data_IF_928597427560
#
_entry.id   IF_928597427560
#
_cell.length_a   1.000
_cell.length_b   1.000
_cell.length_c   1.000
_cell.angle_alpha   90.00
_cell.angle_beta   90.00
_cell.angle_gamma   90.00
#
_symmetry.space_group_name_H-M   'P 1'
#
loop_
_entity.id
_entity.type
_entity.pdbx_description
1 polymer ?
#
# COMPACT_ATOMS: atom_id res chain seq x y z
N UNK A 1 8.26 -41.93 -1.65
CA UNK A 1 8.60 -40.60 -0.47
C UNK A 1 7.88 -39.39 -0.87
N UNK A 2 6.81 -38.72 -0.86
CA UNK A 2 5.97 -37.64 -1.33
C UNK A 2 6.70 -36.50 -0.60
N UNK A 3 7.06 -35.49 -1.82
CA UNK A 3 7.72 -34.48 -0.34
C UNK A 3 6.59 -33.79 -0.63
N UNK A 4 6.32 -33.32 0.69
CA UNK A 4 5.52 -32.11 1.17
C UNK A 4 5.34 -30.68 0.60
N UNK A 5 4.45 -30.78 -0.44
CA UNK A 5 4.81 -29.53 -1.12
C UNK A 5 5.04 -28.56 -0.20
N UNK A 6 5.85 -27.73 -0.24
CA UNK A 6 6.12 -26.28 1.00
C UNK A 6 5.17 -25.47 0.15
N UNK A 7 4.05 -25.10 0.87
CA UNK A 7 2.82 -24.44 1.10
C UNK A 7 3.48 -23.38 0.38
N UNK A 8 3.04 -23.13 -1.18
CA UNK A 8 3.06 -21.88 -2.13
C UNK A 8 2.70 -20.75 -1.21
N UNK A 9 3.30 -19.52 -0.91
CA UNK A 9 2.77 -18.42 -0.22
C UNK A 9 1.95 -17.72 -1.13
N UNK A 10 0.62 -18.26 -1.19
CA UNK A 10 -0.15 -17.18 -2.05
C UNK A 10 -1.33 -16.16 -1.27
N UNK A 11 -2.03 -15.36 -2.11
CA UNK A 11 -3.23 -14.54 -1.19
C UNK A 11 -2.97 -13.10 -1.82
N UNK A 12 -3.75 -12.69 -1.07
CA UNK A 12 -3.74 -10.87 -1.24
C UNK A 12 -3.80 -10.63 0.50
N UNK A 13 -3.16 -9.35 0.82
CA UNK A 13 -3.02 -8.93 1.87
C UNK A 13 -3.86 -7.57 2.12
N UNK A 14 -3.85 -6.94 2.93
CA UNK A 14 -5.00 -5.97 3.06
C UNK A 14 -3.92 -5.33 3.50
N UNK A 15 -2.88 -4.53 3.26
CA UNK A 15 -2.14 -3.50 4.58
C UNK A 15 -2.95 -2.58 5.14
N UNK A 16 -2.62 -1.91 6.17
CA UNK A 16 -2.66 -0.46 6.33
C UNK A 16 -1.41 0.01 6.31
N UNK A 17 -1.10 0.64 5.53
CA UNK A 17 0.70 1.43 4.98
C UNK A 17 0.31 2.73 5.91
N UNK A 18 1.03 2.38 7.34
CA UNK A 18 1.47 4.06 7.44
C UNK A 18 1.97 5.60 6.91
N UNK A 19 1.73 6.65 7.33
CA UNK A 19 2.80 7.22 6.98
C UNK A 19 4.02 6.97 7.01
N UNK A 20 5.09 7.86 6.09
CA UNK A 20 6.64 7.80 5.92
C UNK A 20 7.28 6.39 5.04
N UNK A 21 6.74 5.23 4.73
CA UNK A 21 7.27 4.80 3.85
C UNK A 21 6.10 4.47 2.70
N UNK A 22 7.22 4.44 1.27
CA UNK A 22 6.61 4.04 -0.26
C UNK A 22 5.97 3.07 0.17
N UNK A 23 4.96 2.81 -0.72
CA UNK A 23 4.35 1.40 -1.35
C UNK A 23 5.43 0.43 -1.69
N UNK A 24 6.67 0.64 -2.16
CA UNK A 24 7.18 -0.16 -2.33
C UNK A 24 8.09 -0.48 -1.67
N UNK A 25 8.55 0.12 -0.41
CA UNK A 25 9.23 -0.37 0.79
C UNK A 25 7.91 -1.27 1.53
N UNK A 26 7.01 -1.50 1.48
CA UNK A 26 6.22 -2.04 2.34
C UNK A 26 5.80 -3.74 1.41
N UNK A 27 6.03 -3.57 -0.03
CA UNK A 27 6.08 -4.56 -1.47
C UNK A 27 7.60 -5.27 -0.50
N UNK A 28 8.49 -4.69 -0.39
CA UNK A 28 10.24 -5.23 0.17
C UNK A 28 10.03 -5.76 1.74
N UNK A 29 9.01 -4.95 2.42
CA UNK A 29 8.78 -5.80 3.71
C UNK A 29 8.24 -7.05 4.02
N UNK A 30 6.97 -7.45 2.93
CA UNK A 30 6.14 -8.61 2.50
C UNK A 30 6.85 -9.48 2.19
N UNK A 31 7.76 -9.06 1.06
CA UNK A 31 8.73 -9.74 0.63
C UNK A 31 9.98 -10.43 1.50
N UNK A 32 10.44 -9.96 2.04
CA UNK A 32 11.04 -10.15 3.30
C UNK A 32 10.36 -11.11 4.49
N UNK A 33 9.64 -10.58 4.89
CA UNK A 33 8.73 -11.52 6.33
C UNK A 33 8.22 -13.03 5.60
N UNK A 34 7.65 -12.97 4.17
CA UNK A 34 6.96 -13.97 3.71
C UNK A 34 8.11 -15.01 2.60
N UNK A 35 9.21 -14.46 2.37
CA UNK A 35 10.30 -15.34 2.00
C UNK A 35 10.02 -15.78 0.35
N UNK A 36 8.91 -14.38 -0.37
CA UNK A 36 8.60 -14.40 -1.51
C UNK A 36 8.71 -13.43 -2.42
N UNK A 37 8.90 -13.79 -3.58
CA UNK A 37 10.10 -12.93 -4.37
C UNK A 37 8.19 -12.58 -5.02
N UNK A 38 7.34 -12.99 -5.59
CA UNK A 38 6.45 -12.45 -6.30
C UNK A 38 5.76 -11.78 -5.63
N UNK A 39 6.02 -10.84 -5.41
CA UNK A 39 4.74 -9.75 -4.71
C UNK A 39 4.63 -8.41 -5.67
N UNK A 40 3.73 -8.10 -5.49
CA UNK A 40 3.03 -6.44 -6.36
C UNK A 40 2.08 -5.91 -5.42
N UNK A 41 1.59 -4.46 -5.98
CA UNK A 41 0.49 -3.78 -5.25
C UNK A 41 -0.39 -3.35 -6.11
N UNK A 42 -1.73 -3.27 -5.82
CA UNK A 42 -2.42 -3.42 -6.63
C UNK A 42 -3.07 -1.24 -6.68
N UNK A 43 -1.54 -0.89 -6.88
CA UNK A 43 -1.95 0.60 -7.19
C UNK A 43 -1.02 1.64 -6.29
N UNK A 44 -0.57 2.99 -6.26
CA UNK A 44 0.99 3.63 -5.13
C UNK A 44 -0.38 4.49 -3.82
N UNK A 45 -0.08 4.39 -3.18
CA UNK A 45 -0.02 5.14 -2.03
C UNK A 45 1.35 6.12 -1.88
N UNK A 46 0.99 7.41 -1.71
CA UNK A 46 2.21 8.56 -1.68
C UNK A 46 2.64 7.92 0.03
N UNK A 47 4.05 8.79 0.63
CA UNK A 47 4.79 8.33 1.67
C UNK A 47 3.85 9.00 2.67
N UNK A 48 3.63 9.95 2.32
CA UNK A 48 2.69 11.12 3.22
C UNK A 48 1.23 10.72 3.36
N UNK A 49 0.90 9.55 2.90
CA UNK A 49 -0.93 8.67 3.05
C UNK A 49 -0.48 7.74 3.82
N UNK A 50 -1.62 7.65 4.57
CA UNK A 50 -1.79 6.72 5.46
C UNK A 50 -3.39 5.92 4.36
N UNK A 51 -3.21 4.48 4.90
CA UNK A 51 -4.40 3.93 4.62
C UNK A 51 -4.39 2.97 4.03
N UNK A 52 -4.95 1.98 3.11
CA UNK A 52 -4.89 0.83 2.77
C UNK A 52 -4.55 0.50 1.01
N UNK A 53 -3.22 -0.28 1.60
CA UNK A 53 -2.65 -0.56 0.25
C UNK A 53 -2.73 -2.45 0.18
N UNK A 54 -3.42 -2.62 -0.92
CA UNK A 54 -3.77 -3.79 -1.23
C UNK A 54 -1.95 -4.50 -2.05
N UNK A 55 -1.84 -5.95 -1.69
CA UNK A 55 -0.77 -6.48 -1.65
C UNK A 55 -0.64 -7.80 -2.25
N UNK A 56 -0.93 -8.13 -3.71
CA UNK A 56 -0.77 -9.90 -3.92
C UNK A 56 0.49 -10.80 -3.87
N UNK A 57 0.76 -11.45 -3.57
CA UNK A 57 1.84 -12.46 -2.99
C UNK A 57 1.59 -13.63 -3.75
N UNK A 58 3.15 -14.15 -4.45
CA UNK A 58 2.50 -15.59 -5.03
C UNK A 58 1.41 -15.25 -6.67
N UNK A 59 1.22 -16.44 -6.85
CA UNK A 59 0.55 -16.42 -7.90
C UNK A 59 -1.01 -15.68 -7.98
N UNK A 60 -1.41 -15.09 -6.61
CA UNK A 60 -2.15 -14.06 -6.99
C UNK A 60 -1.88 -12.65 -7.64
N UNK A 61 -0.40 -12.24 -7.99
CA UNK A 61 0.25 -11.53 -8.40
C UNK A 61 -0.67 -11.07 -9.63
N UNK A 62 -1.38 -11.96 -10.35
CA UNK A 62 -1.88 -12.19 -11.81
C UNK A 62 -3.54 -10.90 -11.54
N UNK A 63 -3.77 -11.14 -10.29
CA UNK A 63 -4.99 -10.15 -10.00
C UNK A 63 -4.88 -8.49 -9.84
N UNK A 64 -3.48 -8.74 -9.56
CA UNK A 64 -3.33 -6.48 -9.47
C UNK A 64 -3.70 -5.89 -10.79
N UNK A 65 -3.52 -6.29 -12.32
CA UNK A 65 -4.78 -5.04 -12.92
C UNK A 65 -5.77 -4.92 -12.95
N UNK A 66 -6.53 -6.19 -12.31
CA UNK A 66 -7.61 -6.14 -12.22
C UNK A 66 -8.40 -5.44 -11.24
N UNK A 67 -7.49 -5.64 -9.90
CA UNK A 67 -7.47 -5.20 -8.39
C UNK A 67 -7.17 -3.53 -8.55
N UNK A 68 -6.04 -3.20 -9.43
CA UNK A 68 -5.58 -1.67 -9.83
C UNK A 68 -6.82 -1.19 -10.23
N UNK A 69 -7.92 -1.33 -11.10
CA UNK A 69 -9.01 -0.43 -12.01
C UNK A 69 -10.20 -0.45 -10.93
N UNK A 70 -9.85 -1.03 -10.06
CA UNK A 70 -11.06 -1.11 -9.06
C UNK A 70 -11.26 0.81 -8.29
N UNK A 71 -12.52 0.78 -8.08
CA UNK A 71 -12.27 2.46 -7.28
C UNK A 71 -11.68 2.39 -6.41
N UNK A 72 -11.53 3.91 -6.00
CA UNK A 72 -11.01 4.14 -4.81
C UNK A 72 -11.43 5.32 -4.04
N UNK A 73 -11.76 5.73 -2.84
CA UNK A 73 -12.13 6.67 -1.98
C UNK A 73 -10.86 6.88 -0.96
N UNK A 74 -10.29 8.20 -1.20
CA UNK A 74 -9.45 9.03 -0.34
C UNK A 74 -10.27 10.19 0.39
N UNK A 75 -9.75 10.04 1.90
CA UNK A 75 -10.08 11.40 2.16
C UNK A 75 -8.74 12.20 2.70
N UNK A 76 -8.21 13.49 2.30
CA UNK A 76 -8.19 14.12 1.95
C UNK A 76 -8.16 15.32 2.58
N UNK A 77 -6.99 16.05 3.61
CA UNK A 77 -7.20 17.48 4.90
C UNK A 77 -6.39 18.17 3.52
N UNK A 78 -7.02 20.03 2.97
CA UNK A 78 -6.33 21.12 2.41
C UNK A 78 -6.01 21.51 3.82
N UNK A 79 -4.79 21.74 3.97
CA UNK A 79 -4.59 22.72 5.29
C UNK A 79 -4.77 23.93 4.71
N UNK A 80 -5.31 24.62 6.13
CA UNK A 80 -5.94 26.59 5.90
C UNK A 80 -5.23 26.96 5.15
N UNK A 81 -5.47 27.94 4.35
CA UNK A 81 -4.43 28.98 4.06
C UNK A 81 -4.46 29.93 5.35
N UNK A 82 -3.26 30.27 5.56
CA UNK A 82 -3.21 31.30 6.35
C UNK A 82 -3.26 32.29 5.98
N UNK A 83 -4.20 33.16 5.73
CA UNK A 83 -4.81 34.75 5.50
C UNK A 83 -3.34 35.33 6.20
N UNK A 84 -2.42 35.97 5.41
CA UNK A 84 -1.61 37.23 5.47
C UNK A 84 -1.65 38.41 6.19
N UNK A 85 -2.84 38.51 6.28
CA UNK A 85 -3.76 39.69 6.91
C UNK A 85 -3.37 39.35 8.87
N UNK A 86 -2.20 39.63 8.91
CA UNK A 86 -1.75 40.44 10.12
C UNK A 86 -2.33 41.98 10.70
N UNK A 87 -3.33 42.47 10.38
CA UNK A 87 -4.07 43.96 11.15
C UNK A 87 -3.94 43.96 12.30
N UNK A 88 -2.82 43.67 13.30
CA UNK A 88 -3.45 44.40 14.36
C UNK A 88 -3.93 45.85 14.87
N UNK A 89 -5.25 46.17 14.55
CA UNK A 89 -5.43 47.36 14.98
C UNK A 89 -5.96 47.36 16.47
N UNK A 90 -5.31 47.72 17.74
CA UNK A 90 -6.58 47.87 18.53
C UNK A 90 -4.89 48.72 19.38
#
# INVERSE_FOLDING_TARGET
>A
MARATATERCGVLLVDKPEGPTSHDVVGFVRWVLNEKAVGHCGTLDPLASGLLVVCVGAATRLVPYLSAVDKVYRALRPRSLDHHGRSRG
#
